data_IF_478210904184
#
_entry.id   IF_478210904184
#
_cell.length_a   1.000
_cell.length_b   1.000
_cell.length_c   1.000
_cell.angle_alpha   90.00
_cell.angle_beta   90.00
_cell.angle_gamma   90.00
#
_symmetry.space_group_name_H-M   'P 1'
#
loop_
_entity.id
_entity.type
_entity.pdbx_description
1 polymer ?
#
# COMPACT_ATOMS: atom_id res chain seq x y z
N UNK A 1 12.43 12.32 12.54
CA UNK A 1 11.32 11.53 12.33
C UNK A 1 11.15 12.03 10.85
N UNK A 2 10.88 11.32 9.78
CA UNK A 2 10.44 11.88 8.59
C UNK A 2 9.25 11.40 8.01
N UNK A 3 8.55 12.18 7.13
CA UNK A 3 7.51 11.91 6.27
C UNK A 3 7.16 11.10 5.14
N UNK A 4 6.49 9.94 5.08
CA UNK A 4 6.32 9.42 3.95
C UNK A 4 4.55 9.19 3.61
N UNK A 5 4.87 9.06 2.37
CA UNK A 5 3.66 8.30 1.56
C UNK A 5 3.69 6.98 0.66
N UNK A 6 3.11 5.97 1.56
CA UNK A 6 3.11 4.64 0.77
C UNK A 6 1.85 4.30 -0.14
N UNK A 7 2.23 4.14 -1.42
CA UNK A 7 1.17 3.51 -2.12
C UNK A 7 1.45 2.10 -2.61
N UNK A 8 0.20 1.26 -2.29
CA UNK A 8 0.55 -0.18 -2.90
C UNK A 8 -0.42 -0.86 -3.52
N UNK A 9 -0.23 -2.02 -4.56
CA UNK A 9 -1.16 -2.28 -5.38
C UNK A 9 -1.65 -3.76 -5.21
N UNK A 10 -2.78 -3.69 -4.86
CA UNK A 10 -3.47 -5.48 -4.49
C UNK A 10 -3.39 -6.00 -6.10
N UNK A 11 -3.34 -7.42 -6.43
CA UNK A 11 -3.81 -7.94 -7.76
C UNK A 11 -5.34 -7.66 -7.67
N UNK A 12 -6.16 -7.53 -9.11
CA UNK A 12 -6.92 -6.90 -9.77
C UNK A 12 -8.05 -8.60 -9.75
N UNK A 13 -7.28 -9.33 -9.85
CA UNK A 13 -8.26 -10.67 -9.73
C UNK A 13 -8.47 -11.17 -8.37
N UNK A 14 -8.23 -10.47 -7.25
CA UNK A 14 -9.21 -10.70 -6.14
C UNK A 14 -10.22 -9.87 -6.33
N UNK A 15 -11.34 -11.01 -5.59
CA UNK A 15 -12.51 -10.12 -4.89
C UNK A 15 -12.08 -8.93 -4.53
N UNK A 16 -13.42 -7.96 -4.01
CA UNK A 16 -13.19 -6.78 -2.87
C UNK A 16 -13.13 -7.34 -1.69
N UNK A 17 -13.78 -8.51 -1.38
CA UNK A 17 -14.07 -8.99 -0.06
C UNK A 17 -12.37 -9.33 0.16
N UNK A 18 -11.67 -9.95 -0.78
CA UNK A 18 -10.35 -10.82 -0.18
C UNK A 18 -9.63 -9.76 -0.62
N UNK A 19 -9.58 -8.79 -0.88
CA UNK A 19 -8.45 -7.27 -1.25
C UNK A 19 -9.28 -6.60 0.62
N UNK A 20 -10.15 -6.95 0.68
CA UNK A 20 -10.66 -6.20 2.53
C UNK A 20 -9.76 -6.86 3.06
N UNK A 21 -9.63 -8.52 3.25
CA UNK A 21 -8.97 -9.01 4.57
C UNK A 21 -7.61 -8.85 4.31
N UNK A 22 -7.18 -8.70 2.88
CA UNK A 22 -5.37 -8.60 2.82
C UNK A 22 -5.28 -6.90 3.55
N UNK A 23 -6.16 -6.10 2.71
CA UNK A 23 -5.38 -4.84 3.52
C UNK A 23 -5.60 -4.78 4.95
N UNK A 24 -6.41 -5.63 5.68
CA UNK A 24 -6.50 -5.62 7.00
C UNK A 24 -5.23 -6.64 7.25
N UNK A 25 -4.90 -7.33 6.60
CA UNK A 25 -3.48 -8.00 7.35
C UNK A 25 -1.96 -7.15 6.77
N UNK A 26 -2.48 -6.26 5.86
CA UNK A 26 -1.08 -5.60 5.41
C UNK A 26 -0.77 -4.07 6.28
N UNK A 27 -2.14 -3.83 6.97
CA UNK A 27 -2.07 -2.60 7.86
C UNK A 27 -1.51 -2.46 9.04
N UNK A 28 -1.16 -4.43 9.64
CA UNK A 28 -0.21 -4.74 10.43
C UNK A 28 1.09 -4.16 10.22
N UNK A 29 1.63 -3.95 9.23
CA UNK A 29 2.83 -4.29 8.25
C UNK A 29 3.40 -2.36 8.74
N UNK A 30 2.56 -1.37 9.33
CA UNK A 30 2.68 -0.10 9.67
C UNK A 30 2.38 0.24 11.41
N UNK A 31 2.30 -0.68 11.99
CA UNK A 31 2.34 -0.73 13.25
C UNK A 31 2.84 -0.14 14.37
N UNK A 32 4.25 -0.11 13.56
CA UNK A 32 5.20 0.87 14.41
C UNK A 32 5.84 2.38 14.09
N UNK A 33 4.90 2.83 13.15
CA UNK A 33 4.94 3.95 12.67
C UNK A 33 3.78 4.47 12.74
N UNK A 34 4.15 5.50 12.90
CA UNK A 34 2.47 6.91 13.04
C UNK A 34 1.74 6.83 11.85
N UNK A 35 0.78 6.55 11.49
CA UNK A 35 -0.29 6.82 10.50
C UNK A 35 -0.74 7.84 10.66
N UNK A 36 -0.53 9.05 9.86
CA UNK A 36 -1.71 10.44 9.89
C UNK A 36 -2.71 10.86 8.89
N UNK A 37 -3.90 10.99 8.95
CA UNK A 37 -4.59 11.81 8.21
C UNK A 37 -4.31 13.13 8.09
N UNK A 38 -3.86 13.50 7.19
CA UNK A 38 -4.35 15.02 6.00
C UNK A 38 -5.66 14.61 5.48
N UNK A 39 -5.91 15.73 5.52
CA UNK A 39 -7.07 15.99 5.19
C UNK A 39 -7.05 16.09 3.46
N UNK A 40 -5.90 16.71 2.99
CA UNK A 40 -5.37 16.98 1.58
C UNK A 40 -4.50 15.38 0.99
N UNK A 41 -4.56 14.80 1.94
CA UNK A 41 -4.13 13.60 1.50
C UNK A 41 -4.84 12.74 1.42
N UNK A 42 -4.97 11.42 0.47
CA UNK A 42 -6.02 10.76 -0.35
C UNK A 42 -5.47 8.98 0.84
N UNK A 43 -6.04 9.22 1.86
CA UNK A 43 -5.30 7.72 2.84
C UNK A 43 -6.75 7.01 2.63
N UNK A 44 -5.72 5.68 2.84
CA UNK A 44 -6.99 4.69 2.79
C UNK A 44 -7.20 3.84 1.51
N UNK A 45 -8.40 2.89 1.23
CA UNK A 45 -8.78 2.32 0.25
C UNK A 45 -9.50 3.20 -1.13
N UNK A 46 -8.50 3.26 -2.10
CA UNK A 46 -8.86 3.92 -3.42
C UNK A 46 -10.22 3.02 -4.28
N UNK A 47 -9.83 1.93 -4.15
CA UNK A 47 -10.60 1.02 -5.10
C UNK A 47 -10.24 0.32 -6.04
N UNK A 48 -10.50 -0.21 -7.13
CA UNK A 48 -10.24 -1.38 -8.01
C UNK A 48 -10.00 -0.31 -9.06
N UNK A 49 -8.91 0.23 -10.01
CA UNK A 49 -8.58 1.02 -10.92
C UNK A 49 -7.52 -0.18 -11.97
N UNK A 50 -7.88 0.64 -13.46
CA UNK A 50 -7.10 0.03 -14.29
C UNK A 50 -5.62 0.61 -14.23
N UNK A 51 -4.37 -0.76 -14.27
CA UNK A 51 -3.77 -0.20 -14.84
C UNK A 51 -3.46 0.47 -15.65
N UNK A 52 -2.10 1.45 -15.88
CA UNK A 52 -1.52 1.78 -16.90
C UNK A 52 -0.70 1.02 -18.29
N UNK A 53 -0.37 0.08 -17.54
CA UNK A 53 -0.05 -1.09 -18.26
C UNK A 53 0.14 -2.69 -17.71
N UNK A 54 0.25 -3.46 -17.84
CA UNK A 54 0.05 -5.03 -17.23
C UNK A 54 1.49 -4.89 -16.62
N UNK A 55 0.73 -5.92 -15.33
CA UNK A 55 1.59 -5.54 -13.87
C UNK A 55 1.66 -6.98 -13.85
N UNK A 56 2.89 -7.81 -12.97
CA UNK A 56 2.62 -9.42 -12.89
C UNK A 56 1.40 -9.71 -13.55
N UNK A 57 0.99 -9.51 -14.85
CA UNK A 57 -0.16 -10.44 -15.52
C UNK A 57 -1.24 -9.56 -15.44
N UNK A 58 -1.82 -8.61 -14.52
CA UNK A 58 -2.51 -8.10 -14.07
C UNK A 58 -3.45 -7.15 -14.53
N UNK A 59 -4.39 -6.76 -14.94
CA UNK A 59 -4.70 -5.17 -15.73
C UNK A 59 -5.61 -4.11 -14.90
N UNK A 60 -5.77 -4.80 -13.70
CA UNK A 60 -6.71 -4.04 -12.83
C UNK A 60 -5.57 -4.67 -11.29
N UNK A 61 -5.67 -3.04 -10.79
CA UNK A 61 -5.33 -3.49 -8.81
C UNK A 61 -6.47 -2.55 -8.11
N UNK A 62 -6.37 -3.20 -7.45
CA UNK A 62 -6.67 -2.00 -5.35
C UNK A 62 -5.62 -1.50 -5.22
N UNK A 63 -6.07 0.05 -4.94
CA UNK A 63 -5.05 0.98 -5.00
C UNK A 63 -5.07 1.45 -3.19
N UNK A 64 -4.08 1.33 -2.36
CA UNK A 64 -4.47 1.43 -0.56
C UNK A 64 -3.06 2.56 -0.69
N UNK A 65 -3.79 3.97 -0.30
CA UNK A 65 -2.38 4.41 0.41
C UNK A 65 -2.45 5.08 1.66
N UNK A 66 -1.40 5.20 2.49
CA UNK A 66 -0.70 4.89 3.80
C UNK A 66 0.11 6.47 3.82
N UNK A 67 -0.15 7.66 4.58
CA UNK A 67 0.80 8.20 4.82
C UNK A 67 0.97 8.36 6.11
N UNK A 68 2.36 7.93 6.65
CA UNK A 68 2.69 7.94 8.12
C UNK A 68 4.15 8.88 7.87
N UNK A 69 4.30 8.50 9.77
CA UNK A 69 5.96 9.42 9.61
C UNK A 69 6.57 8.21 10.58
N UNK A 70 7.85 8.19 10.37
CA UNK A 70 8.97 6.85 10.76
C UNK A 70 10.33 7.63 10.31
N UNK A 71 11.08 6.53 10.54
CA UNK A 71 12.53 6.18 9.97
C UNK A 71 12.86 5.23 8.84
N UNK A 72 13.94 5.57 7.92
CA UNK A 72 14.16 4.83 7.24
C UNK A 72 14.22 3.52 6.77
N UNK A 73 14.67 2.62 8.84
CA UNK A 73 14.44 1.61 9.11
C UNK A 73 13.44 0.93 8.63
N UNK A 74 12.34 1.53 9.48
CA UNK A 74 10.73 1.31 9.23
C UNK A 74 10.46 1.35 8.15
N UNK A 75 10.94 1.87 7.46
CA UNK A 75 9.88 2.16 6.04
C UNK A 75 10.89 0.84 5.07
N UNK A 76 12.18 0.85 5.53
CA UNK A 76 12.31 -1.18 4.53
C UNK A 76 11.88 -1.99 5.27
N UNK A 77 11.45 -2.04 6.31
CA UNK A 77 10.70 -3.10 7.24
C UNK A 77 9.63 -3.40 6.51
N UNK A 78 8.81 -2.01 6.16
CA UNK A 78 7.75 -1.81 5.64
C UNK A 78 7.49 -2.58 4.08
N UNK A 79 8.50 -2.05 3.44
CA UNK A 79 8.80 -2.51 1.89
C UNK A 79 9.07 -4.03 1.71
N UNK A 80 9.95 -4.33 2.49
CA UNK A 80 9.92 -5.88 2.42
C UNK A 80 8.92 -6.86 3.03
N UNK A 81 7.85 -6.44 3.74
CA UNK A 81 7.04 -7.22 3.97
C UNK A 81 5.69 -6.81 2.50
N UNK A 82 5.70 -5.63 2.15
CA UNK A 82 4.93 -5.75 0.79
C UNK A 82 5.36 -6.58 -0.69
N UNK A 83 7.27 -6.93 -0.56
CA UNK A 83 7.65 -7.03 -1.58
C UNK A 83 7.29 -8.77 -1.36
N UNK A 84 7.64 -9.47 -0.15
CA UNK A 84 6.85 -10.97 0.32
C UNK A 84 5.65 -11.11 -0.24
N UNK A 85 4.78 -10.29 -0.36
CA UNK A 85 3.68 -10.66 0.07
C UNK A 85 2.90 -10.74 -1.63
N UNK A 86 2.30 -11.62 -1.89
CA UNK A 86 1.82 -12.38 -3.17
C UNK A 86 1.21 -11.72 -3.41
N UNK A 87 0.05 -10.38 -3.36
CA UNK A 87 -1.30 -10.39 -3.67
C UNK A 87 -0.57 -8.65 -3.40
N UNK A 88 0.27 -8.70 -3.25
CA UNK A 88 1.32 -6.96 -3.74
C UNK A 88 1.57 -7.06 -5.25
N UNK A 89 1.17 -6.90 -6.01
CA UNK A 89 1.82 -6.43 -7.31
C UNK A 89 3.11 -5.15 -7.66
N UNK A 90 2.92 -4.04 -6.89
CA UNK A 90 3.52 -3.19 -7.45
C UNK A 90 2.94 -2.40 -5.67
N UNK A 91 4.43 -1.38 -5.39
CA UNK A 91 4.63 -0.41 -4.03
C UNK A 91 5.57 0.79 -4.40
N UNK A 92 5.13 1.58 -4.00
CA UNK A 92 5.89 3.22 -4.20
C UNK A 92 6.22 3.55 -2.81
N UNK A 93 6.90 4.77 -2.04
CA UNK A 93 7.50 4.75 -1.01
C UNK A 93 7.86 6.72 -1.85
N UNK A 94 7.13 7.14 -1.34
CA UNK A 94 8.24 8.71 -1.46
C UNK A 94 7.81 9.33 -0.13
N UNK A 95 9.08 10.18 0.14
CA UNK A 95 9.20 11.27 1.23
C UNK A 95 9.00 12.39 0.99
N UNK A 96 8.11 12.68 1.58
CA UNK A 96 8.03 14.30 1.39
C UNK A 96 9.32 15.39 1.98
#
# INVERSE_FOLDING_TARGET
>A
MKKYENVYILKGSLTEEQAMKEIEKIIKYFDKVKIFENKEALNGYQGLKRLAYTVKGEKTGYYYITSFEGIEKQVTDIENNLRLNDNVIKFITVRF
#
